data_IF_859668249951
#
_entry.id   IF_859668249951
#
_cell.length_a   1.000
_cell.length_b   1.000
_cell.length_c   1.000
_cell.angle_alpha   90.00
_cell.angle_beta   90.00
_cell.angle_gamma   90.00
#
_symmetry.space_group_name_H-M   'P 1'
#
loop_
_entity.id
_entity.type
_entity.pdbx_description
1 polymer ?
#
# COMPACT_ATOMS: atom_id res chain seq x y z
N UNK A 1 46.56 -48.91 15.90
CA UNK A 1 46.19 -47.51 16.52
C UNK A 1 45.21 -47.25 15.26
N UNK A 2 43.79 -46.77 15.28
CA UNK A 2 42.37 -46.22 14.81
C UNK A 2 42.57 -45.04 14.27
N UNK A 3 42.66 -44.15 13.78
CA UNK A 3 42.66 -42.81 13.68
C UNK A 3 41.26 -42.33 13.99
N UNK A 4 41.30 -41.14 15.04
CA UNK A 4 40.72 -40.90 16.11
C UNK A 4 39.86 -40.04 15.08
N UNK A 5 38.63 -39.59 15.46
CA UNK A 5 37.43 -38.95 15.09
C UNK A 5 38.15 -36.98 14.65
N UNK A 6 38.15 -36.63 14.12
CA UNK A 6 37.92 -34.89 14.08
C UNK A 6 37.15 -34.39 14.82
N UNK A 7 37.46 -33.79 15.96
CA UNK A 7 36.33 -32.38 16.25
C UNK A 7 35.58 -31.61 15.72
N UNK A 8 35.27 -31.59 14.61
CA UNK A 8 34.52 -30.62 13.54
C UNK A 8 32.95 -31.22 13.33
N UNK A 9 32.52 -31.94 13.27
CA UNK A 9 31.58 -32.85 13.24
C UNK A 9 30.26 -32.96 14.26
N UNK A 10 29.86 -32.00 13.84
CA UNK A 10 29.09 -31.32 14.84
C UNK A 10 27.90 -32.57 14.97
N UNK A 11 27.84 -33.41 16.27
CA UNK A 11 26.61 -34.47 17.02
C UNK A 11 25.17 -33.87 16.16
N UNK A 12 24.39 -34.58 16.12
CA UNK A 12 23.33 -34.36 15.90
C UNK A 12 22.89 -33.43 17.03
N UNK A 13 23.07 -33.57 18.09
CA UNK A 13 22.21 -33.17 19.00
C UNK A 13 22.05 -31.64 18.64
N UNK A 14 23.92 -31.24 18.30
CA UNK A 14 24.00 -30.14 18.61
C UNK A 14 23.02 -28.96 17.07
N UNK A 15 22.51 -29.89 16.17
CA UNK A 15 21.86 -29.42 14.95
C UNK A 15 20.36 -29.33 15.30
N UNK A 16 19.80 -30.14 16.45
CA UNK A 16 18.41 -29.55 16.40
C UNK A 16 18.78 -28.21 17.72
N UNK A 17 19.53 -28.30 18.27
CA UNK A 17 19.65 -27.07 19.17
C UNK A 17 19.52 -25.59 17.99
N UNK A 18 20.31 -26.14 17.24
CA UNK A 18 20.54 -24.80 16.16
C UNK A 18 18.94 -24.68 15.35
N UNK A 19 18.62 -25.13 15.42
CA UNK A 19 16.66 -25.57 14.31
C UNK A 19 16.18 -24.69 15.57
N UNK A 20 16.37 -25.14 16.81
CA UNK A 20 15.41 -25.04 18.37
C UNK A 20 15.72 -22.90 18.21
N UNK A 21 17.08 -22.47 18.16
CA UNK A 21 17.33 -21.58 17.74
C UNK A 21 16.91 -20.73 16.87
N UNK A 22 16.67 -21.07 15.48
CA UNK A 22 16.59 -20.48 14.35
C UNK A 22 15.10 -20.06 14.23
N UNK A 23 13.84 -21.54 15.03
CA UNK A 23 12.57 -21.23 15.46
C UNK A 23 12.30 -19.71 16.43
N UNK A 24 13.63 -19.86 17.05
CA UNK A 24 13.62 -19.39 18.47
C UNK A 24 13.54 -17.32 17.81
N UNK A 25 14.89 -17.82 16.89
CA UNK A 25 14.91 -16.27 15.89
C UNK A 25 13.83 -16.14 14.99
N UNK A 26 12.89 -16.69 14.62
CA UNK A 26 11.61 -16.57 13.74
C UNK A 26 10.66 -15.91 14.58
N UNK A 27 10.62 -16.64 15.72
CA UNK A 27 8.98 -15.66 16.94
C UNK A 27 9.74 -14.63 17.66
N UNK A 28 11.04 -14.37 17.41
CA UNK A 28 11.79 -12.75 17.84
C UNK A 28 11.29 -12.08 16.84
N UNK A 29 11.45 -12.19 15.36
CA UNK A 29 11.25 -11.71 14.32
C UNK A 29 9.95 -11.00 13.89
N UNK A 30 8.82 -11.57 14.85
CA UNK A 30 7.47 -11.16 14.45
C UNK A 30 6.70 -11.16 15.93
N UNK A 31 8.05 -11.41 17.07
CA UNK A 31 7.48 -10.30 18.12
C UNK A 31 7.85 -8.46 18.01
N UNK A 32 8.81 -8.69 16.84
CA UNK A 32 9.03 -7.05 16.89
C UNK A 32 8.16 -5.88 15.99
N UNK A 33 7.14 -6.88 15.83
CA UNK A 33 6.02 -6.09 15.17
C UNK A 33 4.90 -5.26 15.97
N UNK A 34 5.28 -5.73 17.01
CA UNK A 34 4.30 -4.82 17.51
C UNK A 34 4.63 -4.27 19.30
N UNK A 35 4.66 -3.01 18.90
CA UNK A 35 4.83 -1.30 19.95
C UNK A 35 5.67 -1.29 21.14
N UNK A 36 6.69 -0.23 20.80
CA UNK A 36 7.29 0.33 21.75
C UNK A 36 7.76 0.24 23.06
N UNK A 37 9.54 0.85 23.28
CA UNK A 37 9.59 1.88 24.43
C UNK A 37 11.32 0.61 24.95
N UNK A 38 12.16 1.04 24.11
CA UNK A 38 12.94 2.11 25.35
C UNK A 38 14.89 2.39 24.67
N UNK A 39 14.42 3.61 24.05
CA UNK A 39 16.33 4.16 23.59
C UNK A 39 16.78 4.60 25.11
N UNK A 40 17.99 3.94 25.40
CA UNK A 40 19.07 4.92 26.34
C UNK A 40 20.05 5.92 25.66
N UNK A 41 19.96 7.13 25.88
CA UNK A 41 20.68 7.81 25.80
C UNK A 41 21.99 8.13 26.11
N UNK A 42 23.18 7.32 26.57
CA UNK A 42 24.12 7.36 27.51
C UNK A 42 25.78 6.84 26.32
N UNK A 43 25.28 6.49 25.06
CA UNK A 43 26.47 6.26 24.08
C UNK A 43 27.64 5.59 25.02
N UNK A 44 27.55 4.61 25.91
CA UNK A 44 28.45 3.66 26.44
C UNK A 44 29.01 1.96 25.87
N UNK A 45 29.64 1.33 25.63
CA UNK A 45 29.91 0.48 25.09
C UNK A 45 29.89 -0.58 26.41
N UNK A 46 28.92 -1.40 26.04
CA UNK A 46 28.46 -2.57 26.89
C UNK A 46 29.63 -4.21 26.91
N UNK A 47 30.35 -4.31 27.86
CA UNK A 47 30.71 -5.66 27.54
C UNK A 47 32.24 -5.92 26.44
N UNK A 48 32.81 -4.56 27.04
CA UNK A 48 34.10 -4.59 25.85
C UNK A 48 34.03 -5.06 24.54
N UNK A 49 32.66 -4.74 23.33
CA UNK A 49 33.06 -4.98 22.13
C UNK A 49 33.11 -3.42 21.85
N UNK A 50 33.63 -3.38 20.42
CA UNK A 50 34.45 -1.82 19.79
C UNK A 50 32.82 -1.44 19.54
N UNK A 51 33.57 -0.18 19.31
CA UNK A 51 32.02 0.41 18.21
C UNK A 51 32.16 -0.13 16.73
N UNK A 52 31.02 0.03 16.51
CA UNK A 52 30.80 -0.28 15.17
C UNK A 52 31.45 0.28 13.82
N UNK A 53 32.02 1.50 14.51
CA UNK A 53 33.03 2.10 13.63
C UNK A 53 34.50 1.67 13.73
N UNK A 54 34.52 0.71 14.59
CA UNK A 54 35.92 0.41 14.72
C UNK A 54 36.56 -0.60 13.96
N UNK A 55 35.52 -1.41 13.23
CA UNK A 55 36.14 -2.78 12.97
C UNK A 55 36.08 -2.98 11.03
N UNK A 56 37.11 -2.87 10.59
CA UNK A 56 37.28 -3.20 9.32
C UNK A 56 37.45 -4.57 9.23
N UNK A 57 36.37 -4.89 8.40
CA UNK A 57 36.98 -6.67 7.84
C UNK A 57 36.13 -6.43 6.43
N UNK A 58 37.07 -7.09 6.04
CA UNK A 58 37.02 -7.59 3.96
C UNK A 58 36.00 -8.30 3.78
N UNK A 59 35.17 -7.82 2.60
CA UNK A 59 34.66 -8.28 1.50
C UNK A 59 33.70 -9.33 1.99
N UNK A 60 32.02 -8.91 2.50
CA UNK A 60 30.99 -9.72 1.84
C UNK A 60 30.93 -9.45 0.38
N UNK A 61 31.09 -11.27 -0.08
CA UNK A 61 30.59 -11.26 -1.29
C UNK A 61 29.26 -10.48 -1.25
N UNK A 62 28.44 -9.32 -1.16
CA UNK A 62 27.41 -8.78 -1.45
C UNK A 62 27.16 -9.47 -3.26
N UNK A 63 26.72 -10.30 -2.56
CA UNK A 63 25.38 -10.47 -4.30
C UNK A 63 24.55 -9.37 -4.60
N UNK A 64 24.38 -8.81 -5.58
CA UNK A 64 23.80 -8.08 -5.99
C UNK A 64 22.35 -7.93 -5.55
N UNK A 65 21.48 -9.69 -5.36
CA UNK A 65 20.35 -9.84 -5.37
C UNK A 65 20.21 -9.35 -3.39
N UNK A 66 21.55 -9.74 -2.59
CA UNK A 66 21.20 -9.14 -1.39
C UNK A 66 21.42 -8.01 -0.95
N UNK A 67 21.95 -6.74 -1.64
CA UNK A 67 21.90 -5.34 -1.82
C UNK A 67 20.47 -4.88 -2.20
N UNK A 68 19.75 -5.41 -3.15
CA UNK A 68 18.94 -5.01 -3.62
C UNK A 68 17.58 -5.66 -2.72
N UNK A 69 17.78 -6.37 -2.18
CA UNK A 69 16.26 -6.86 -1.03
C UNK A 69 16.81 -6.08 0.00
N UNK A 70 18.14 -5.84 0.85
CA UNK A 70 17.93 -4.66 1.86
C UNK A 70 17.60 -3.22 1.49
N UNK A 71 17.75 -2.84 0.49
CA UNK A 71 17.78 -1.79 -0.36
C UNK A 71 15.92 -1.56 -0.58
N UNK A 72 15.42 -2.24 -1.27
CA UNK A 72 13.98 -2.31 -1.39
C UNK A 72 13.28 -2.76 -0.13
N UNK A 73 13.92 -3.36 0.99
CA UNK A 73 13.56 -3.22 2.46
C UNK A 73 13.46 -1.47 2.99
N UNK A 74 14.48 -0.83 2.77
CA UNK A 74 14.95 0.27 3.47
C UNK A 74 13.56 0.69 2.54
N UNK A 75 13.70 0.84 1.28
CA UNK A 75 12.19 1.64 0.69
C UNK A 75 10.91 1.93 1.40
N UNK A 76 10.90 0.52 1.68
CA UNK A 76 9.53 -0.06 2.29
C UNK A 76 9.38 0.87 3.40
N UNK A 77 10.01 0.33 4.43
CA UNK A 77 10.11 1.38 5.99
C UNK A 77 10.18 2.70 5.47
N UNK A 78 11.07 3.30 4.80
CA UNK A 78 10.91 4.61 4.48
C UNK A 78 9.21 5.39 4.41
N UNK A 79 9.02 4.68 3.27
CA UNK A 79 7.77 4.70 2.60
C UNK A 79 6.81 4.39 3.57
N UNK A 80 6.77 3.54 4.59
CA UNK A 80 5.93 3.60 5.95
C UNK A 80 5.48 4.73 6.94
N UNK A 81 7.23 4.88 6.86
CA UNK A 81 6.84 6.15 7.74
C UNK A 81 6.23 7.68 7.34
N UNK A 82 6.55 7.60 5.86
CA UNK A 82 5.51 8.98 5.32
C UNK A 82 4.68 8.39 5.25
N UNK A 83 4.05 7.23 5.35
CA UNK A 83 2.11 6.97 5.54
C UNK A 83 1.92 7.25 6.84
N UNK A 84 2.70 7.24 7.74
CA UNK A 84 2.40 7.28 9.16
C UNK A 84 1.90 9.09 9.46
N UNK A 85 3.60 9.85 8.96
CA UNK A 85 3.14 11.25 9.06
C UNK A 85 2.01 11.78 8.00
N UNK A 86 1.85 11.35 7.20
CA UNK A 86 0.61 11.87 6.51
C UNK A 86 -0.54 10.93 7.69
N UNK A 87 -0.85 9.94 7.58
CA UNK A 87 -1.95 9.82 8.86
C UNK A 87 -1.64 10.82 9.97
N UNK A 88 -1.01 10.91 10.53
CA UNK A 88 -0.79 11.95 11.72
C UNK A 88 -1.51 13.46 11.19
N UNK A 89 -0.69 13.96 10.30
CA UNK A 89 -1.24 15.27 9.57
C UNK A 89 -2.79 15.65 9.18
N UNK A 90 -3.02 14.20 8.86
CA UNK A 90 -4.73 13.90 8.10
C UNK A 90 -5.28 13.48 9.48
N UNK A 91 -4.87 13.49 10.70
CA UNK A 91 -5.44 13.13 11.92
C UNK A 91 -6.60 12.02 11.78
N UNK A 92 -5.80 10.92 11.16
CA UNK A 92 -6.39 9.84 10.41
C UNK A 92 -5.55 8.35 11.43
N UNK A 93 -6.08 7.03 10.96
CA UNK A 93 -5.61 5.88 11.59
C UNK A 93 -5.16 5.33 10.65
N UNK A 94 -3.94 4.68 10.56
CA UNK A 94 -3.31 3.65 9.23
C UNK A 94 -3.53 2.34 9.96
N UNK A 95 -3.54 1.46 9.43
CA UNK A 95 -3.68 -0.45 9.04
C UNK A 95 -3.28 -0.91 8.22
N UNK A 96 -2.06 -1.52 8.35
CA UNK A 96 -0.94 -1.88 7.56
C UNK A 96 -1.43 -3.12 7.46
N UNK A 97 -1.83 -3.69 5.87
CA UNK A 97 -2.18 -5.32 5.72
C UNK A 97 -1.12 -6.49 5.27
N UNK A 98 0.20 -5.54 5.21
CA UNK A 98 1.17 -6.13 4.93
C UNK A 98 1.27 -7.15 3.56
N UNK A 99 0.29 -7.04 2.94
CA UNK A 99 0.16 -7.22 1.40
C UNK A 99 1.92 -6.78 0.68
N UNK A 100 2.28 -7.80 -0.05
CA UNK A 100 3.46 -7.41 -0.97
C UNK A 100 2.78 -6.60 -1.60
N UNK A 101 3.79 -5.53 -2.37
CA UNK A 101 3.61 -4.39 -3.48
C UNK A 101 3.97 -5.24 -5.04
N UNK A 102 3.59 -4.59 -6.14
CA UNK A 102 3.08 -5.49 -7.00
C UNK A 102 4.99 -5.76 -7.66
N UNK A 103 5.86 -5.49 -7.58
CA UNK A 103 7.19 -5.66 -7.52
C UNK A 103 7.86 -6.53 -6.87
N UNK A 104 7.54 -6.54 -5.69
CA UNK A 104 7.44 -8.29 -4.68
C UNK A 104 7.10 -9.41 -5.42
N UNK A 105 5.68 -9.07 -6.02
CA UNK A 105 4.93 -10.24 -6.65
C UNK A 105 5.37 -10.86 -7.86
N UNK A 106 7.08 -10.11 -8.16
CA UNK A 106 7.47 -10.52 -9.58
C UNK A 106 7.11 -9.38 -10.63
N UNK A 107 6.44 -8.50 -10.86
CA UNK A 107 6.11 -7.38 -11.79
C UNK A 107 7.37 -6.41 -12.01
N UNK A 108 7.67 -6.64 -12.84
CA UNK A 108 9.40 -5.87 -13.38
C UNK A 108 8.47 -4.28 -13.95
N UNK A 109 9.27 -3.45 -13.61
CA UNK A 109 9.06 -2.35 -14.78
C UNK A 109 7.42 -1.61 -15.25
N UNK A 110 7.64 -0.43 -15.45
CA UNK A 110 6.29 0.59 -15.66
C UNK A 110 5.19 -0.22 -16.66
N UNK A 111 5.49 -0.92 -17.64
CA UNK A 111 5.05 -1.37 -18.48
C UNK A 111 4.48 -2.46 -18.13
N UNK A 112 4.70 -3.49 -17.10
CA UNK A 112 4.03 -4.39 -16.51
C UNK A 112 3.43 -3.89 -14.91
N UNK A 113 3.77 -3.24 -14.44
CA UNK A 113 3.55 -2.60 -13.16
C UNK A 113 1.82 -1.51 -13.81
N UNK A 114 1.77 -0.87 -15.09
CA UNK A 114 0.59 0.01 -15.45
C UNK A 114 -0.04 -1.10 -16.48
N UNK A 115 0.58 -1.98 -17.06
CA UNK A 115 -0.51 -3.23 -17.51
C UNK A 115 -1.65 -4.11 -17.31
N UNK A 116 -1.92 -5.27 -17.86
CA UNK A 116 -2.90 -5.84 -17.68
C UNK A 116 -2.31 -6.94 -16.60
N UNK A 117 -3.10 -6.94 -15.07
CA UNK A 117 -2.84 -8.11 -14.42
C UNK A 117 -2.98 -9.68 -14.33
N UNK A 118 -1.74 -9.79 -13.74
CA UNK A 118 -1.48 -11.62 -14.83
C UNK A 118 -2.57 -12.31 -14.02
N UNK A 119 -3.02 -13.77 -14.57
CA UNK A 119 -3.74 -14.69 -13.86
C UNK A 119 -3.74 -15.35 -13.01
N UNK A 120 -2.52 -15.49 -12.69
CA UNK A 120 -2.12 -16.25 -10.86
C UNK A 120 -1.87 -14.95 -10.05
N UNK A 121 -2.12 -13.44 -10.25
CA UNK A 121 -2.70 -12.24 -9.09
C UNK A 121 -3.88 -12.65 -8.56
N UNK A 122 -4.39 -13.16 -7.40
CA UNK A 122 -6.06 -12.36 -7.23
C UNK A 122 -6.31 -11.65 -6.05
N UNK A 123 -6.80 -11.09 -6.57
CA UNK A 123 -7.53 -9.82 -5.66
C UNK A 123 -7.20 -10.46 -4.05
N UNK A 124 -7.23 -9.45 -3.34
CA UNK A 124 -6.82 -9.47 -1.97
C UNK A 124 -8.65 -9.56 -0.99
N UNK A 125 -9.29 -9.97 -1.69
CA UNK A 125 -10.83 -9.96 -1.65
C UNK A 125 -11.22 -10.01 0.19
N UNK A 126 -10.89 -11.64 0.43
CA UNK A 126 -10.89 -12.11 1.83
C UNK A 126 -10.34 -11.29 2.77
N UNK A 127 -8.98 -10.89 2.81
CA UNK A 127 -8.47 -10.07 3.99
C UNK A 127 -9.47 -8.90 3.78
N UNK A 128 -9.31 -8.20 2.66
CA UNK A 128 -10.13 -6.96 2.78
C UNK A 128 -11.28 -6.33 3.07
N UNK A 129 -12.23 -7.88 3.03
CA UNK A 129 -13.89 -8.07 3.88
C UNK A 129 -13.45 -8.17 4.69
N UNK A 130 -12.72 -9.16 5.73
CA UNK A 130 -12.68 -9.05 6.65
C UNK A 130 -12.24 -7.78 7.55
N UNK A 131 -11.10 -7.15 7.25
CA UNK A 131 -10.73 -5.87 7.92
C UNK A 131 -11.98 -4.72 7.86
N UNK A 132 -12.18 -4.30 7.22
CA UNK A 132 -13.38 -3.24 6.13
C UNK A 132 -14.91 -3.68 6.75
N UNK A 133 -15.42 -5.31 7.63
CA UNK A 133 -16.51 -5.29 7.97
C UNK A 133 -15.69 -5.63 9.30
N UNK A 134 -14.56 -5.23 10.14
CA UNK A 134 -14.37 -5.55 11.51
C UNK A 134 -14.36 -4.05 12.32
N UNK A 135 -14.18 -2.72 11.15
CA UNK A 135 -14.08 -1.53 11.60
C UNK A 135 -15.31 -0.67 11.26
N UNK A 136 -16.73 -2.09 10.43
CA UNK A 136 -18.18 -1.36 10.03
C UNK A 136 -18.31 0.14 9.83
N UNK A 137 -17.91 0.73 9.29
CA UNK A 137 -17.04 2.29 8.14
C UNK A 137 -18.82 2.51 7.44
N UNK A 138 -19.35 3.44 8.06
CA UNK A 138 -20.22 3.97 6.71
C UNK A 138 -20.02 4.13 5.41
N UNK A 139 -18.75 4.32 4.85
CA UNK A 139 -18.29 4.57 3.27
C UNK A 139 -17.15 4.30 3.38
N UNK A 140 -16.84 3.40 2.32
CA UNK A 140 -15.18 2.19 2.09
C UNK A 140 -14.69 3.07 0.61
N UNK A 141 -13.72 3.83 0.47
CA UNK A 141 -13.32 4.66 -0.97
C UNK A 141 -12.15 3.47 -0.98
N UNK A 142 -12.33 3.00 -2.27
CA UNK A 142 -11.23 2.39 -3.20
C UNK A 142 -10.90 2.91 -4.40
N UNK A 143 -9.71 2.85 -5.05
CA UNK A 143 -9.19 3.15 -6.15
C UNK A 143 -10.00 3.01 -7.53
N UNK A 144 -10.82 3.65 -8.09
CA UNK A 144 -10.99 3.37 -9.95
C UNK A 144 -10.11 2.82 -10.59
N UNK A 145 -8.91 2.46 -10.20
CA UNK A 145 -7.77 1.92 -11.00
C UNK A 145 -7.89 2.80 -12.08
N UNK A 146 -7.58 4.08 -12.07
CA UNK A 146 -7.56 4.95 -13.77
C UNK A 146 -5.81 4.98 -13.50
N UNK A 147 -4.93 4.59 -15.19
CA UNK A 147 -3.89 4.56 -14.99
C UNK A 147 -3.68 3.10 -15.67
N UNK A 148 -4.09 1.85 -14.88
CA UNK A 148 -3.94 0.61 -15.00
C UNK A 148 -2.85 -0.10 -13.88
N UNK A 149 -2.63 0.83 -12.95
CA UNK A 149 -1.87 -0.13 -11.86
C UNK A 149 -2.25 -1.25 -11.68
N UNK A 150 -1.56 -2.24 -11.34
CA UNK A 150 -1.85 -3.61 -10.99
C UNK A 150 -2.55 -3.70 -9.42
N UNK A 151 -2.14 -3.12 -8.95
CA UNK A 151 -2.49 -3.03 -6.90
C UNK A 151 -3.58 -2.34 -7.44
N UNK A 152 -3.91 -1.26 -8.14
CA UNK A 152 -5.40 -0.62 -7.89
C UNK A 152 -6.12 -1.67 -8.08
N UNK A 153 -6.01 -1.77 -9.49
CA UNK A 153 -6.85 -2.63 -10.22
C UNK A 153 -7.78 -3.64 -9.43
N UNK A 154 -5.95 -4.41 -8.57
CA UNK A 154 -6.34 -5.57 -7.64
C UNK A 154 -7.45 -5.11 -6.52
N UNK A 155 -7.28 -4.05 -6.09
CA UNK A 155 -7.97 -3.28 -4.86
C UNK A 155 -9.71 -2.74 -5.47
N UNK A 156 -9.39 -2.67 -6.78
CA UNK A 156 -10.74 -2.08 -7.02
C UNK A 156 -11.70 -3.31 -7.08
N UNK A 157 -10.59 -4.41 -8.14
CA UNK A 157 -11.96 -5.83 -8.15
C UNK A 157 -12.15 -6.15 -6.89
N UNK A 158 -11.20 -6.37 -6.15
CA UNK A 158 -11.51 -6.58 -4.61
C UNK A 158 -13.15 -5.91 -3.71
N UNK A 159 -13.05 -4.42 -4.51
CA UNK A 159 -14.56 -3.51 -4.14
C UNK A 159 -15.60 -4.18 -4.82
N UNK A 160 -15.37 -4.37 -6.04
CA UNK A 160 -16.37 -5.10 -7.08
C UNK A 160 -17.24 -6.32 -6.15
N UNK A 161 -16.18 -7.06 -5.83
CA UNK A 161 -16.25 -8.53 -5.29
C UNK A 161 -17.08 -8.33 -4.25
N UNK A 162 -17.08 -7.58 -3.11
CA UNK A 162 -18.04 -6.92 -2.59
C UNK A 162 -19.22 -6.42 -2.93
N UNK A 163 -19.15 -5.59 -3.88
CA UNK A 163 -20.33 -5.20 -4.15
C UNK A 163 -21.66 -6.22 -4.93
N UNK A 164 -21.09 -7.61 -5.09
CA UNK A 164 -21.52 -8.84 -5.89
C UNK A 164 -21.95 -9.74 -4.72
N UNK A 165 -21.53 -9.47 -3.31
CA UNK A 165 -21.64 -10.03 -2.18
C UNK A 165 -22.78 -10.19 -2.10
N UNK A 166 -23.78 -12.20 -2.09
CA UNK A 166 -25.35 -12.17 -1.41
C UNK A 166 -25.38 -11.40 -0.22
N UNK A 167 -26.74 -10.47 -0.47
CA UNK A 167 -27.18 -10.42 1.15
C UNK A 167 -27.00 -11.55 2.37
N UNK A 168 -26.80 -11.77 3.51
CA UNK A 168 -26.71 -12.49 4.11
C UNK A 168 -27.94 -12.24 5.48
N UNK A 169 -28.90 -13.20 4.86
CA UNK A 169 -30.22 -13.90 5.55
C UNK A 169 -29.88 -13.36 7.30
N UNK A 170 -28.30 -13.97 7.61
CA UNK A 170 -28.41 -14.19 9.03
C UNK A 170 -28.31 -11.70 9.38
N UNK A 171 -28.98 -10.91 10.04
CA UNK A 171 -28.51 -9.83 10.15
C UNK A 171 -27.82 -9.95 12.07
N UNK A 172 -27.09 -8.55 11.77
CA UNK A 172 -26.65 -7.79 10.61
C UNK A 172 -25.88 -8.44 9.75
N UNK A 173 -25.87 -8.17 8.67
CA UNK A 173 -24.42 -8.59 7.40
C UNK A 173 -24.63 -7.21 6.82
N UNK A 174 -23.28 -7.26 6.16
CA UNK A 174 -22.98 -5.33 5.26
C UNK A 174 -23.76 -5.25 4.43
N UNK A 175 -24.68 -4.76 4.02
CA UNK A 175 -24.92 -3.80 2.52
C UNK A 175 -23.52 -3.20 1.84
N UNK A 176 -23.00 -3.61 0.97
CA UNK A 176 -22.31 -2.95 -0.08
C UNK A 176 -22.23 -2.02 -0.59
N UNK A 177 -23.54 -2.19 -0.89
CA UNK A 177 -24.21 -0.95 -2.31
C UNK A 177 -24.49 0.24 -1.23
N UNK A 178 -24.50 1.67 -1.46
CA UNK A 178 -24.40 2.27 -0.90
C UNK A 178 -23.44 2.84 -0.17
N UNK A 179 -22.44 1.92 0.31
CA UNK A 179 -21.00 2.21 1.28
C UNK A 179 -19.60 2.12 0.39
N UNK A 180 -19.97 1.30 -0.90
CA UNK A 180 -18.46 1.14 -1.42
C UNK A 180 -18.68 2.62 -2.60
N UNK A 181 -17.42 3.38 -2.66
CA UNK A 181 -16.95 4.39 -3.40
C UNK A 181 -15.60 3.98 -4.21
N UNK A 182 -15.80 4.38 -5.43
CA UNK A 182 -14.24 4.57 -6.43
C UNK A 182 -14.41 5.94 -6.73
N UNK A 183 -12.93 6.17 -5.86
CA UNK A 183 -12.19 7.80 -6.01
C UNK A 183 -11.04 7.72 -7.89
N UNK A 184 -11.29 8.84 -7.95
CA UNK A 184 -10.11 9.12 -9.49
C UNK A 184 -8.94 8.84 -8.73
N UNK A 185 -7.55 7.51 -9.77
CA UNK A 185 -6.69 7.97 -9.29
C UNK A 185 -6.14 9.03 -9.22
N UNK A 186 -5.65 10.35 -8.96
CA UNK A 186 -4.85 11.11 -8.99
C UNK A 186 -3.09 10.54 -8.67
N UNK A 187 -1.72 11.00 -9.86
CA UNK A 187 -2.29 12.17 -10.93
C UNK A 187 -2.60 11.24 -11.96
N UNK A 188 -2.83 9.85 -12.24
CA UNK A 188 -3.39 9.07 -13.31
C UNK A 188 -4.37 9.53 -14.28
N UNK A 189 -5.59 10.52 -13.20
CA UNK A 189 -6.66 11.06 -14.13
C UNK A 189 -6.40 12.02 -14.18
N UNK A 190 -5.29 12.90 -14.27
CA UNK A 190 -5.27 14.48 -14.35
C UNK A 190 -4.18 14.03 -16.12
N UNK A 191 -3.55 12.89 -16.08
CA UNK A 191 -2.35 13.27 -17.37
C UNK A 191 -3.27 12.36 -18.16
N UNK A 192 -3.91 11.13 -17.98
CA UNK A 192 -5.11 10.94 -19.12
C UNK A 192 -6.83 11.93 -19.50
N UNK A 193 -6.50 12.42 -18.86
CA UNK A 193 -7.92 13.72 -18.64
C UNK A 193 -9.27 12.73 -18.69
N UNK A 194 -9.14 11.76 -17.95
CA UNK A 194 -10.56 11.32 -17.87
C UNK A 194 -11.78 11.89 -17.56
N UNK A 195 -12.75 11.53 -18.20
CA UNK A 195 -13.67 12.22 -18.43
C UNK A 195 -14.59 11.62 -17.95
N UNK A 196 -15.08 10.27 -17.85
CA UNK A 196 -16.36 9.13 -18.13
C UNK A 196 -15.72 7.62 -17.69
N UNK A 197 -16.63 6.69 -16.94
CA UNK A 197 -16.40 5.72 -16.50
C UNK A 197 -15.64 4.55 -17.96
N UNK A 198 -16.69 5.39 -19.61
CA UNK A 198 -16.05 4.66 -20.71
C UNK A 198 -14.55 5.02 -20.57
N UNK A 199 -13.85 5.77 -20.42
CA UNK A 199 -12.06 5.91 -20.45
C UNK A 199 -11.74 4.59 -19.89
N UNK A 200 -12.46 3.94 -19.16
CA UNK A 200 -11.39 2.92 -18.53
C UNK A 200 -11.06 1.46 -19.34
N UNK A 201 -10.36 0.63 -18.92
CA UNK A 201 -10.23 -0.25 -19.77
C UNK A 201 -11.50 -1.32 -19.61
N UNK A 202 -12.21 -2.14 -21.27
CA UNK A 202 -13.13 -2.85 -21.15
C UNK A 202 -13.14 -3.97 -20.58
N UNK A 203 -14.11 -4.19 -19.85
CA UNK A 203 -14.44 -4.79 -18.51
C UNK A 203 -13.74 -5.04 -17.35
N UNK A 204 -13.48 -3.88 -17.25
CA UNK A 204 -13.12 -3.01 -15.81
C UNK A 204 -13.97 -2.93 -14.31
N UNK A 205 -15.22 -2.71 -14.95
CA UNK A 205 -16.33 -2.79 -13.74
C UNK A 205 -17.17 -4.07 -14.63
N UNK A 206 -17.27 -4.95 -15.23
CA UNK A 206 -17.94 -6.13 -15.85
C UNK A 206 -18.49 -6.79 -14.29
N UNK A 207 -17.61 -7.45 -13.16
CA UNK A 207 -17.91 -7.61 -12.40
C UNK A 207 -19.56 -7.00 -11.28
N UNK A 208 -19.33 -5.84 -11.24
CA UNK A 208 -20.22 -5.25 -10.83
C UNK A 208 -22.03 -5.58 -10.74
N UNK A 209 -22.49 -6.14 -10.11
CA UNK A 209 -24.13 -6.97 -10.40
C UNK A 209 -24.93 -5.56 -11.23
N UNK A 210 -25.99 -5.78 -11.90
CA UNK A 210 -26.51 -5.46 -12.93
C UNK A 210 -27.76 -4.17 -12.64
N UNK A 211 -27.64 -4.50 -10.80
CA UNK A 211 -28.55 -4.16 -10.39
C UNK A 211 -27.99 -2.96 -9.37
N UNK A 212 -26.81 -2.71 -9.28
CA UNK A 212 -25.81 -1.89 -8.77
C UNK A 212 -25.53 -0.72 -9.69
N UNK A 213 -25.62 0.54 -9.33
CA UNK A 213 -24.75 1.76 -10.32
C UNK A 213 -24.05 2.64 -9.60
N UNK A 214 -23.04 3.27 -10.52
CA UNK A 214 -21.82 4.03 -10.41
C UNK A 214 -22.69 5.63 -10.66
N UNK A 215 -23.18 6.38 -9.74
CA UNK A 215 -23.13 7.42 -9.56
C UNK A 215 -22.10 8.47 -9.15
N UNK A 216 -21.44 9.87 -10.29
CA UNK A 216 -20.77 10.73 -10.06
C UNK A 216 -21.44 11.57 -8.87
N UNK A 217 -20.19 12.01 -7.66
CA UNK A 217 -20.73 12.89 -6.87
C UNK A 217 -19.36 13.27 -6.92
N UNK A 218 -19.59 15.01 -6.90
CA UNK A 218 -18.52 15.61 -7.15
C UNK A 218 -18.77 16.84 -5.75
N UNK A 219 -17.32 16.48 -5.14
CA UNK A 219 -16.82 16.97 -3.27
C UNK A 219 -16.42 18.64 -3.72
N UNK A 220 -17.13 19.87 -3.38
CA UNK A 220 -15.76 20.97 -3.57
C UNK A 220 -14.96 21.14 -2.44
N UNK A 221 -14.05 20.83 -2.70
CA UNK A 221 -12.55 20.73 -1.77
C UNK A 221 -11.76 22.21 -1.61
N UNK A 222 -12.44 23.48 -2.30
CA UNK A 222 -11.81 24.26 -2.82
C UNK A 222 -11.05 24.72 -1.04
N UNK A 223 -11.41 25.20 0.06
CA UNK A 223 -11.33 24.79 1.60
C UNK A 223 -10.11 24.00 1.90
N UNK A 224 -10.02 22.71 1.14
CA UNK A 224 -9.07 21.42 1.38
C UNK A 224 -7.80 21.48 0.48
N UNK A 225 -8.05 22.22 -0.42
CA UNK A 225 -6.90 22.04 -1.81
C UNK A 225 -5.69 22.35 -1.15
N UNK A 226 -5.18 23.40 -0.38
CA UNK A 226 -3.95 23.55 0.22
C UNK A 226 -3.25 22.90 1.23
N UNK A 227 -4.44 22.23 2.35
CA UNK A 227 -4.47 20.79 3.03
C UNK A 227 -3.69 19.92 2.47
N UNK A 228 -4.43 19.34 0.92
CA UNK A 228 -4.11 18.36 0.15
C UNK A 228 -2.81 18.71 -0.71
N UNK A 229 -2.40 19.20 -0.71
CA UNK A 229 -1.56 19.36 -1.94
C UNK A 229 -0.02 19.56 -0.52
N UNK A 230 -0.44 19.67 0.88
CA UNK A 230 0.79 19.74 2.06
C UNK A 230 1.12 18.53 2.51
N UNK A 231 -0.66 17.88 2.46
CA UNK A 231 -0.26 16.16 2.25
C UNK A 231 0.51 15.34 1.41
N UNK A 232 -0.08 14.96 0.27
CA UNK A 232 0.52 15.05 -0.63
C UNK A 232 2.33 15.37 -0.68
N UNK A 233 3.01 16.57 -0.71
CA UNK A 233 4.32 17.16 -0.32
C UNK A 233 4.95 15.95 0.26
N UNK A 234 4.52 15.34 1.86
CA UNK A 234 4.96 14.95 2.68
C UNK A 234 5.22 13.01 2.34
N UNK A 235 4.76 12.66 1.14
CA UNK A 235 5.30 11.72 0.34
C UNK A 235 6.65 12.24 -0.43
N UNK A 236 7.77 12.72 0.57
CA UNK A 236 8.52 13.26 -0.39
C UNK A 236 9.84 12.17 -0.99
N UNK A 237 9.84 10.68 -1.18
CA UNK A 237 9.80 9.63 -2.19
C UNK A 237 9.34 9.31 -3.09
N UNK A 238 8.00 10.13 -3.46
CA UNK A 238 7.24 9.82 -4.34
C UNK A 238 7.14 11.50 -5.54
N UNK A 239 7.54 12.52 -4.89
CA UNK A 239 7.40 13.67 -5.59
C UNK A 239 8.83 14.17 -6.55
N UNK A 240 9.47 13.42 -7.01
CA UNK A 240 10.34 13.56 -7.86
C UNK A 240 10.28 12.84 -8.89
N UNK A 241 10.05 11.45 -8.99
CA UNK A 241 9.85 10.44 -9.76
C UNK A 241 8.32 10.61 -10.55
N UNK A 242 7.04 11.33 -9.55
CA UNK A 242 5.74 11.12 -10.55
C UNK A 242 5.94 12.84 -11.11
N UNK A 243 5.96 13.86 -10.03
CA UNK A 243 5.86 15.16 -10.85
C UNK A 243 6.87 15.88 -11.31
N UNK A 244 8.35 15.33 -11.15
CA UNK A 244 9.60 16.16 -11.42
C UNK A 244 9.99 17.72 -10.16
N UNK A 245 8.77 17.26 -9.18
CA UNK A 245 9.14 17.94 -7.90
C UNK A 245 7.97 19.04 -7.40
N UNK A 246 7.98 19.02 -6.01
CA UNK A 246 7.02 19.74 -4.89
C UNK A 246 6.09 20.62 -5.81
N UNK A 247 6.42 21.93 -6.32
CA UNK A 247 5.92 22.93 -7.41
C UNK A 247 5.71 22.42 -8.78
N UNK A 248 5.39 21.49 -8.91
CA UNK A 248 5.28 20.74 -10.18
C UNK A 248 3.98 19.96 -9.47
N UNK A 249 4.07 19.29 -8.42
CA UNK A 249 2.89 18.31 -7.81
C UNK A 249 1.72 19.51 -7.35
N UNK A 250 2.21 20.76 -6.96
CA UNK A 250 1.15 21.30 -6.51
C UNK A 250 0.05 21.75 -7.53
N UNK A 251 0.90 22.77 -8.40
CA UNK A 251 0.31 22.73 -9.93
C UNK A 251 -0.57 22.22 -9.93
N UNK A 252 -0.27 20.64 -10.58
CA UNK A 252 -1.56 20.13 -11.12
C UNK A 252 -2.21 19.68 -10.16
N UNK A 253 -2.19 19.25 -9.09
CA UNK A 253 -3.12 19.50 -7.69
C UNK A 253 -4.13 20.24 -7.88
N UNK A 254 -3.98 21.64 -8.24
CA UNK A 254 -4.85 22.67 -8.71
C UNK A 254 -5.71 22.51 -9.90
N UNK A 255 -4.88 22.67 -10.89
CA UNK A 255 -5.48 22.38 -12.11
C UNK A 255 -6.40 21.40 -12.36
N UNK A 256 -5.95 19.93 -11.78
CA UNK A 256 -6.88 18.88 -11.81
C UNK A 256 -8.31 19.07 -11.11
N UNK A 257 -7.95 19.97 -9.96
CA UNK A 257 -9.33 19.95 -9.10
C UNK A 257 -9.88 21.00 -9.31
N UNK A 258 -9.37 22.05 -10.28
CA UNK A 258 -10.40 22.99 -11.24
C UNK A 258 -11.07 22.50 -12.12
N UNK A 259 -10.20 21.54 -13.24
CA UNK A 259 -11.12 21.36 -14.40
C UNK A 259 -11.96 19.87 -13.92
N UNK A 260 -11.84 19.47 -12.36
CA UNK A 260 -13.15 18.32 -11.91
C UNK A 260 -14.24 19.34 -11.71
N UNK A 261 -13.52 20.60 -11.18
CA UNK A 261 -14.70 21.35 -10.28
C UNK A 261 -15.79 21.97 -11.65
N UNK A 262 -15.24 22.65 -12.78
CA UNK A 262 -15.82 22.64 -14.03
C UNK A 262 -16.93 21.77 -14.17
N UNK A 263 -16.24 20.50 -14.80
CA UNK A 263 -16.82 19.27 -14.92
C UNK A 263 -17.70 19.12 -14.26
N UNK A 264 -18.20 19.03 -12.89
CA UNK A 264 -19.01 19.37 -12.07
C UNK A 264 -19.97 20.54 -11.81
N UNK A 265 -19.61 21.82 -12.39
CA UNK A 265 -20.32 22.68 -12.04
C UNK A 265 -19.98 22.75 -10.65
N UNK A 266 -19.08 22.69 -10.33
CA UNK A 266 -18.85 23.10 -8.51
C UNK A 266 -18.02 24.68 -8.54
N UNK A 267 -18.65 25.62 -8.22
CA UNK A 267 -17.91 26.81 -7.79
C UNK A 267 -16.71 27.16 -6.88
N UNK A 268 -15.28 26.20 -7.95
CA UNK A 268 -14.36 26.57 -7.03
C UNK A 268 -13.33 24.99 -7.56
N UNK A 269 -12.90 24.25 -6.76
CA UNK A 269 -11.90 23.04 -6.91
C UNK A 269 -12.94 22.09 -6.20
N UNK A 270 -13.27 20.66 -7.14
CA UNK A 270 -13.35 19.29 -6.70
C UNK A 270 -12.68 18.46 -7.12
N UNK A 271 -12.95 17.12 -5.91
CA UNK A 271 -12.68 16.06 -6.55
C UNK A 271 -13.85 15.33 -7.00
N UNK A 272 -13.55 14.64 -7.65
CA UNK A 272 -15.30 13.37 -7.95
C UNK A 272 -15.01 12.00 -7.51
N UNK A 273 -16.05 11.60 -7.22
CA UNK A 273 -16.12 9.92 -6.73
C UNK A 273 -17.92 9.48 -7.06
N UNK A 274 -17.18 8.08 -7.62
CA UNK A 274 -18.14 7.30 -7.59
C UNK A 274 -18.98 6.38 -6.74
N UNK A 275 -20.01 7.09 -6.50
CA UNK A 275 -20.72 5.82 -5.45
C UNK A 275 -21.53 4.63 -5.77
N UNK A 276 -21.45 4.01 -5.25
CA UNK A 276 -22.14 2.80 -5.47
C UNK A 276 -23.58 2.95 -4.97
N UNK A 277 -24.73 2.40 -5.88
CA UNK A 277 -26.13 2.61 -5.45
C UNK A 277 -27.41 1.58 -5.63
N UNK A 278 -27.92 0.41 -5.44
CA UNK A 278 -29.01 -0.06 -5.59
C UNK A 278 -30.30 0.20 -5.25
N UNK A 279 -31.20 0.51 -6.20
CA UNK A 279 -32.34 1.19 -6.30
C UNK A 279 -33.67 0.41 -5.11
#
# INVERSE_FOLDING_TARGET
ASPSDAEWLADDDRLEATQEDADAAAKRFWQRASWYRRASIRAKPLAGQALIDDVSTQGALYTDDVIEAATAGEIVAMRRVEDERFAYFAEASVVFLDLPDAVFRGYEGDDQLLGPVREDDDAPVSILRREIARLEPQLVYLPLAIGNHVDHQLCRDAGVALLAEPQSWVMPGPAWPGKVVFYEDFPYAWWRTFQTLDDLPTGALDGIPRDVHLTPHYSDISDQLERKVRGIAMYESQIDRLFGGVNAMARGVREHAQAVGTLGHVNGSAERYWHSYRP
#
